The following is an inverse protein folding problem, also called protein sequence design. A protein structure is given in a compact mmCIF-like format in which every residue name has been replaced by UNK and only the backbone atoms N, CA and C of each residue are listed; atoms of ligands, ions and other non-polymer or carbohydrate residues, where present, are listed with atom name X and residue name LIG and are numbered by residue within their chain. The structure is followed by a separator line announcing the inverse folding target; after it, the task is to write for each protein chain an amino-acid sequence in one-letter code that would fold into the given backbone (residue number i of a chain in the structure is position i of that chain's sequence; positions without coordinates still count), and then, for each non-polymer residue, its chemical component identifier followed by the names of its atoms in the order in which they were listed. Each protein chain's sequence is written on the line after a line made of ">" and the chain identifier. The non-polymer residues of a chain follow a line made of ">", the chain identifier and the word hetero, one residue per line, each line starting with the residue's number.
data_IF_953861027583
#
_entry.id   IF_953861027583
#
_cell.length_a   1.000
_cell.length_b   1.000
_cell.length_c   1.000
_cell.angle_alpha   90.00
_cell.angle_beta   90.00
_cell.angle_gamma   90.00
#
_symmetry.space_group_name_H-M   'P 1'
#
loop_
_entity.id
_entity.type
_entity.pdbx_description
1 polymer ?
#
# COMPACT_ATOMS: atom_id res chain seq x y z
N UNK A 1 -11.52 -3.55 -4.95
CA UNK A 1 -11.18 -4.69 -4.44
C UNK A 1 -9.62 -4.53 -5.09
N UNK A 2 -8.64 -4.30 -6.39
CA UNK A 2 -7.46 -4.03 -6.62
C UNK A 2 -6.85 -2.78 -6.78
N UNK A 3 -6.19 -2.42 -6.09
CA UNK A 3 -5.46 -0.85 -6.49
C UNK A 3 -3.77 -1.30 -6.71
N UNK A 4 -2.78 -0.18 -7.23
CA UNK A 4 -1.34 0.00 -7.45
C UNK A 4 -1.04 0.42 -5.99
N UNK A 5 -0.10 -0.52 -5.39
CA UNK A 5 0.91 0.14 -4.21
C UNK A 5 1.67 1.17 -4.56
N UNK A 6 2.05 1.98 -2.92
CA UNK A 6 2.98 2.89 -2.87
C UNK A 6 4.52 2.25 -3.33
N UNK A 7 4.85 3.28 -4.98
CA UNK A 7 5.62 2.88 -5.48
C UNK A 7 6.45 4.54 -5.74
N UNK A 8 7.79 4.99 -4.85
CA UNK A 8 8.11 6.34 -5.10
C UNK A 8 8.72 6.71 -6.32
N UNK A 9 8.39 7.57 -6.98
CA UNK A 9 8.91 8.37 -7.89
C UNK A 9 10.51 8.68 -7.59
N UNK A 10 11.26 8.53 -8.31
CA UNK A 10 12.77 8.03 -8.19
C UNK A 10 13.16 6.51 -7.69
N UNK A 11 12.32 5.78 -7.50
CA UNK A 11 12.72 4.39 -7.20
C UNK A 11 12.06 3.68 -8.65
N UNK A 12 11.11 4.31 -8.94
CA UNK A 12 10.85 3.94 -10.55
C UNK A 12 11.21 5.17 -11.42
N UNK A 13 10.93 4.75 -12.32
CA UNK A 13 11.70 6.04 -13.91
C UNK A 13 10.08 6.62 -14.04
N UNK A 14 10.28 7.95 -14.26
CA UNK A 14 8.77 8.56 -14.76
C UNK A 14 7.97 7.58 -15.88
N UNK A 15 8.12 7.33 -16.70
CA UNK A 15 7.80 6.22 -17.97
C UNK A 15 7.24 5.28 -17.19
N UNK A 16 7.59 4.89 -16.11
CA UNK A 16 6.46 3.59 -15.12
C UNK A 16 5.75 4.19 -14.47
N UNK A 17 5.94 5.10 -13.95
CA UNK A 17 5.25 5.94 -12.99
C UNK A 17 4.10 6.34 -13.93
N UNK A 18 3.80 7.13 -14.96
CA UNK A 18 3.20 7.12 -15.80
C UNK A 18 2.44 5.94 -16.45
N UNK A 19 3.69 4.68 -17.11
CA UNK A 19 2.10 3.71 -17.53
C UNK A 19 1.69 3.35 -15.95
N UNK A 20 1.84 3.27 -15.16
CA UNK A 20 1.21 2.99 -13.88
C UNK A 20 -0.47 4.27 -13.90
N UNK A 21 0.17 5.17 -13.98
CA UNK A 21 -1.48 6.22 -13.56
C UNK A 21 -2.21 6.08 -14.84
N UNK A 22 -1.76 5.53 -16.27
CA UNK A 22 -2.78 5.60 -16.97
C UNK A 22 -3.34 4.51 -16.92
N UNK A 23 -2.74 3.30 -16.78
CA UNK A 23 -3.28 2.44 -16.17
C UNK A 23 -4.50 2.16 -15.42
N UNK A 24 -4.44 2.42 -14.27
CA UNK A 24 -5.22 2.77 -13.11
C UNK A 24 -6.49 3.29 -14.09
N UNK A 25 -6.44 4.94 -14.35
CA UNK A 25 -7.22 5.45 -14.99
C UNK A 25 -8.25 4.35 -16.10
N UNK A 26 -7.76 3.77 -16.73
CA UNK A 26 -7.98 2.87 -17.85
C UNK A 26 -8.80 1.63 -16.54
N UNK A 27 -8.35 1.37 -15.74
CA UNK A 27 -8.97 0.20 -14.88
C UNK A 27 -9.83 0.76 -14.46
N UNK A 28 -10.19 1.26 -13.63
CA UNK A 28 -11.11 2.87 -12.63
C UNK A 28 -10.35 2.01 -11.51
N UNK A 29 -9.23 2.17 -10.94
CA UNK A 29 -8.61 1.83 -9.81
C UNK A 29 -7.43 2.83 -9.42
N UNK A 30 -6.87 3.13 -8.04
CA UNK A 30 -5.77 3.85 -7.71
C UNK A 30 -4.78 3.37 -7.60
N UNK A 31 -3.74 4.63 -7.97
CA UNK A 31 -1.96 4.56 -7.92
C UNK A 31 -2.05 5.33 -6.57
N UNK A 32 -0.81 4.69 -5.71
CA UNK A 32 -0.43 5.26 -4.29
C UNK A 32 1.16 6.10 -4.97
N UNK A 33 1.42 6.96 -4.61
CA UNK A 33 2.52 8.19 -4.98
C UNK A 33 3.55 7.25 -4.66
N UNK A 34 3.58 5.98 -3.27
CA UNK A 34 4.87 5.87 -2.70
C UNK A 34 5.47 7.68 -1.85
N UNK A 35 6.22 7.18 -1.31
CA UNK A 35 7.03 8.42 -0.12
C UNK A 35 7.77 9.28 -1.48
N UNK A 36 7.87 9.06 -2.43
CA UNK A 36 8.79 10.11 -3.43
C UNK A 36 8.14 11.64 -3.50
N UNK A 37 6.76 11.84 -2.95
CA UNK A 37 6.02 13.14 -3.65
C UNK A 37 5.02 12.53 -4.50
N UNK A 38 4.54 13.62 -5.40
CA UNK A 38 3.51 13.86 -6.73
C UNK A 38 4.22 14.45 -7.53
N UNK A 39 4.40 13.50 -8.35
CA UNK A 39 5.39 14.24 -9.67
C UNK A 39 4.77 14.12 -10.61
N UNK A 40 5.00 15.27 -12.09
CA UNK A 40 4.05 14.89 -12.89
C UNK A 40 3.71 13.91 -13.82
N UNK A 41 4.42 12.75 -14.06
CA UNK A 41 4.58 11.04 -14.17
C UNK A 41 2.83 10.81 -13.32
N UNK A 42 2.63 11.35 -12.27
CA UNK A 42 1.57 10.77 -11.89
C UNK A 42 -0.08 11.60 -12.04
N UNK A 43 0.02 12.69 -12.90
CA UNK A 43 -1.11 13.24 -13.61
C UNK A 43 -1.65 12.68 -14.83
N UNK A 44 -1.81 12.11 -15.36
CA UNK A 44 -2.55 11.59 -16.30
C UNK A 44 -3.49 11.13 -16.47
N UNK A 45 -4.75 11.44 -15.54
CA UNK A 45 -5.71 10.96 -15.29
C UNK A 45 -5.87 10.03 -14.18
N UNK A 46 -5.25 8.89 -13.74
CA UNK A 46 -5.82 8.19 -12.92
C UNK A 46 -5.40 8.68 -11.24
N UNK A 47 -6.55 8.38 -10.74
CA UNK A 47 -6.76 8.65 -9.30
C UNK A 47 -5.76 7.97 -8.39
N UNK A 48 -5.08 8.69 -7.12
CA UNK A 48 -4.01 8.44 -6.21
C UNK A 48 -4.85 8.77 -4.64
N UNK A 49 -3.47 8.09 -4.78
CA UNK A 49 -3.23 7.93 -2.88
C UNK A 49 -2.18 8.20 -2.85
N UNK A 50 -2.03 9.86 -1.62
CA UNK A 50 -0.48 10.34 -1.95
C UNK A 50 -0.30 9.85 -0.50
N UNK A 51 0.78 9.08 -0.45
CA UNK A 51 2.01 8.66 0.44
C UNK A 51 2.71 9.51 1.16
N UNK A 52 2.52 9.65 2.65
CA UNK A 52 3.60 10.16 3.13
C UNK A 52 4.41 9.46 4.33
N UNK A 53 5.66 9.50 3.57
CA UNK A 53 6.79 9.19 4.57
C UNK A 53 7.69 10.04 5.41
N UNK A 54 8.43 9.48 6.13
CA UNK A 54 9.06 9.72 7.30
C UNK A 54 9.87 11.14 6.98
N UNK A 55 10.50 11.15 5.60
CA UNK A 55 11.13 12.19 4.83
C UNK A 55 10.33 13.22 4.22
N UNK A 56 9.09 13.63 4.46
CA UNK A 56 7.80 14.35 4.61
C UNK A 56 7.91 14.57 2.92
N UNK A 57 8.38 14.14 1.63
CA UNK A 57 8.86 14.87 0.62
C UNK A 57 7.39 15.01 -0.25
N UNK A 58 7.55 15.84 -0.95
CA UNK A 58 6.63 16.60 -1.18
C UNK A 58 5.36 17.62 -0.51
N UNK A 59 5.57 17.59 0.90
CA UNK A 59 4.74 18.14 1.79
C UNK A 59 5.75 18.62 3.37
N UNK A 60 6.59 19.30 2.95
CA UNK A 60 8.11 19.10 3.75
C UNK A 60 8.49 20.56 3.79
N UNK A 61 8.55 21.36 4.92
CA UNK A 61 9.15 23.37 5.01
C UNK A 61 10.82 23.10 4.78
N UNK A 62 11.42 24.06 5.15
CA UNK A 62 12.64 23.80 4.32
C UNK A 62 13.48 23.40 4.84
N UNK A 63 13.33 23.09 6.59
CA UNK A 63 14.34 22.27 7.27
C UNK A 63 13.64 20.61 7.08
N UNK A 64 12.82 20.46 6.40
CA UNK A 64 12.47 19.00 6.93
C UNK A 64 11.13 18.31 7.73
N UNK A 65 11.09 19.21 8.16
CA UNK A 65 9.69 19.51 8.77
C UNK A 65 8.29 18.90 8.60
N UNK A 66 7.71 18.12 8.59
CA UNK A 66 6.03 18.09 7.93
C UNK A 66 5.41 19.94 7.96
N UNK A 67 4.31 20.07 6.57
CA UNK A 67 4.17 21.03 6.44
C UNK A 67 2.72 20.88 6.17
N UNK A 68 1.43 21.32 6.88
CA UNK A 68 0.21 20.66 6.27
C UNK A 68 0.14 21.69 5.04
N UNK A 69 -0.09 22.97 5.09
CA UNK A 69 0.09 23.71 4.11
C UNK A 69 0.38 23.04 2.80
N UNK A 70 1.36 22.72 2.21
CA UNK A 70 2.12 22.06 1.51
C UNK A 70 1.49 21.15 0.82
N UNK A 71 1.17 20.03 2.22
CA UNK A 71 0.26 18.80 1.35
C UNK A 71 -1.25 19.63 1.08
N UNK A 72 -1.86 20.40 1.91
CA UNK A 72 -2.92 20.85 1.18
C UNK A 72 -3.01 21.29 -0.35
N UNK A 73 -2.03 21.82 -0.62
CA UNK A 73 -1.54 22.21 -2.14
C UNK A 73 -1.14 21.17 -3.24
N UNK A 74 -0.25 20.05 -2.23
CA UNK A 74 -0.55 19.08 -3.28
C UNK A 74 -1.10 17.50 -3.63
N UNK A 75 -2.11 17.63 -2.94
CA UNK A 75 -3.21 16.74 -2.90
C UNK A 75 -4.46 17.69 -3.45
N UNK A 76 -4.48 18.82 -3.89
CA UNK A 76 -5.45 19.57 -4.82
C UNK A 76 -4.91 20.04 -5.75
N UNK A 77 -3.48 19.53 -6.32
CA UNK A 77 -2.99 19.48 -7.87
C UNK A 77 -3.15 18.03 -8.59
N UNK A 78 -4.24 17.15 -8.11
CA UNK A 78 -4.22 15.88 -8.65
C UNK A 78 -5.42 15.79 -8.29
N UNK A 79 -6.01 14.23 -9.21
CA UNK A 79 -7.19 13.33 -8.12
C UNK A 79 -6.63 12.85 -7.60
N UNK A 80 -6.20 13.26 -5.89
CA UNK A 80 -6.11 12.48 -4.99
C UNK A 80 -6.89 12.15 -3.78
N UNK A 81 -7.46 11.60 -4.22
CA UNK A 81 -8.99 9.83 -2.81
C UNK A 81 -8.53 10.04 -2.02
N UNK A 82 -7.36 9.93 -1.43
CA UNK A 82 -7.17 9.48 0.07
C UNK A 82 -5.76 9.78 0.25
N UNK A 83 -5.32 10.19 1.77
CA UNK A 83 -3.74 9.88 2.22
C UNK A 83 -3.46 8.76 2.96
N UNK A 84 -2.02 8.43 2.95
CA UNK A 84 -1.81 7.14 3.26
C UNK A 84 -0.22 8.10 4.51
N UNK A 85 -0.54 8.12 5.50
CA UNK A 85 0.64 7.60 6.52
C UNK A 85 1.36 6.61 6.93
N UNK A 86 2.61 6.77 6.02
CA UNK A 86 3.31 5.11 6.01
C UNK A 86 4.61 5.03 6.93
N UNK A 87 3.76 4.25 8.15
CA UNK A 87 4.75 4.07 9.22
C UNK A 87 5.91 3.29 8.93
N UNK A 88 6.06 2.08 8.52
CA UNK A 88 6.96 1.22 7.93
C UNK A 88 6.41 0.58 6.74
N UNK A 89 7.17 -0.64 6.13
CA UNK A 89 7.15 -1.27 4.97
C UNK A 89 7.75 -2.85 5.39
N UNK A 90 7.22 -3.87 4.53
CA UNK A 90 7.46 -5.04 4.69
C UNK A 90 8.84 -5.34 4.47
N UNK A 91 9.51 -4.86 3.62
CA UNK A 91 10.98 -5.15 3.02
C UNK A 91 11.93 -4.86 3.46
N UNK A 92 11.65 -3.52 5.03
CA UNK A 92 12.74 -2.74 6.01
C UNK A 92 11.68 -2.46 6.80
N UNK A 93 11.03 -2.77 7.90
CA UNK A 93 10.59 -2.10 9.10
C UNK A 93 11.20 -1.63 9.93
N UNK A 94 11.47 -0.75 10.73
CA UNK A 94 12.25 0.50 11.16
C UNK A 94 13.11 0.85 10.70
N UNK A 95 13.06 0.82 9.51
CA UNK A 95 13.85 2.31 8.29
C UNK A 95 13.10 2.77 7.78
N UNK A 96 13.34 4.49 7.31
CA UNK A 96 13.58 4.88 6.53
C UNK A 96 13.10 4.59 4.93
N UNK A 97 12.93 5.54 3.81
CA UNK A 97 13.05 5.30 2.67
C UNK A 97 14.42 5.77 2.61
N UNK A 98 15.02 4.83 0.83
CA UNK A 98 16.27 4.86 0.31
C UNK A 98 16.52 5.26 -0.47
N UNK A 99 17.01 6.16 -1.50
CA UNK A 99 16.86 6.53 -2.73
C UNK A 99 18.50 7.09 -3.01
N UNK A 100 19.17 5.67 -3.85
CA UNK A 100 20.61 6.47 -4.01
C UNK A 100 20.73 7.69 -4.43
N UNK A 101 21.47 8.69 -4.72
CA UNK A 101 22.19 9.90 -5.42
C UNK A 101 22.32 9.73 -6.77
N UNK A 102 22.76 8.85 -7.08
CA UNK A 102 22.71 8.22 -8.87
C UNK A 102 21.62 8.22 -9.37
N UNK A 103 20.48 8.31 -8.42
CA UNK A 103 18.79 8.14 -9.04
C UNK A 103 18.59 9.95 -8.78
N UNK A 104 19.32 10.24 -7.66
CA UNK A 104 18.55 11.97 -7.35
C UNK A 104 18.90 12.82 -8.30
N UNK A 105 18.21 12.66 -9.69
CA UNK A 105 17.67 13.79 -11.01
C UNK A 105 17.49 14.95 -10.40
N UNK A 106 17.78 16.26 -11.12
CA UNK A 106 17.36 17.65 -10.67
C UNK A 106 15.29 17.78 -10.78
N UNK A 107 14.83 16.82 -11.10
CA UNK A 107 13.43 16.85 -11.18
C UNK A 107 13.19 15.91 -9.86
N UNK A 108 13.71 15.11 -9.64
CA UNK A 108 13.17 14.12 -8.41
C UNK A 108 13.91 15.28 -6.86
N UNK A 109 15.27 15.88 -7.32
CA UNK A 109 15.39 16.86 -6.25
C UNK A 109 14.05 17.71 -5.89
N UNK A 110 13.78 18.76 -7.03
CA UNK A 110 12.55 19.61 -6.72
C UNK A 110 11.28 19.01 -6.64
N UNK A 111 11.12 17.54 -6.82
CA UNK A 111 9.89 17.09 -6.24
C UNK A 111 10.35 16.61 -5.00
N UNK A 112 11.67 16.59 -4.31
CA UNK A 112 11.49 16.22 -2.82
C UNK A 112 11.91 17.19 -2.10
N UNK A 113 12.04 18.17 -3.12
CA UNK A 113 12.99 19.16 -2.06
C UNK A 113 14.19 18.69 -1.40
N UNK A 114 15.27 18.41 -1.80
CA UNK A 114 16.25 17.78 -1.38
C UNK A 114 17.34 18.39 -2.86
N UNK A 115 18.83 18.00 -2.16
CA UNK A 115 20.10 18.54 -3.31
C UNK A 115 20.02 17.45 -4.52
N UNK A 116 20.90 17.40 -5.87
CA UNK A 116 20.80 16.92 -6.57
C UNK A 116 22.04 15.72 -6.16
N UNK A 117 22.00 14.65 -7.06
CA UNK A 117 23.09 13.67 -6.88
C UNK A 117 23.40 13.37 -5.51
N UNK A 118 23.09 13.46 -4.39
CA UNK A 118 22.83 12.67 -3.30
C UNK A 118 22.77 11.91 -3.14
N UNK A 119 22.68 11.01 -1.75
CA UNK A 119 21.74 9.82 -1.31
C UNK A 119 20.73 10.61 -0.21
N UNK A 120 19.73 10.67 -0.70
CA UNK A 120 18.59 10.39 0.34
C UNK A 120 17.86 9.14 0.88
N UNK A 121 18.33 9.60 2.31
CA UNK A 121 18.04 8.59 3.36
C UNK A 121 16.98 9.48 4.80
N UNK A 122 16.05 8.90 4.26
CA UNK A 122 14.77 9.22 5.19
C UNK A 122 15.37 8.46 6.70
N UNK A 123 14.18 9.77 7.92
CA UNK A 123 14.62 9.22 9.05
C UNK A 123 13.72 8.36 9.29
N UNK A 124 13.66 7.17 10.80
CA UNK A 124 13.42 5.87 10.57
C UNK A 124 11.86 6.35 11.60
N UNK A 125 11.52 7.14 12.04
CA UNK A 125 10.41 7.83 12.50
C UNK A 125 9.45 9.04 11.99
N UNK A 126 8.39 8.77 12.11
CA UNK A 126 8.03 10.68 11.61
C UNK A 126 8.30 11.34 12.65
N UNK A 127 9.05 12.48 12.25
CA UNK A 127 9.18 13.95 13.58
C UNK A 127 7.98 13.68 14.04
N UNK A 128 6.71 14.29 13.44
CA UNK A 128 5.44 14.77 13.31
C UNK A 128 4.45 14.18 15.25
N UNK A 129 5.07 13.35 15.52
CA UNK A 129 4.21 12.53 16.34
C UNK A 129 5.03 11.73 16.91
N UNK A 130 4.82 11.37 18.00
CA UNK A 130 5.93 10.28 18.96
C UNK A 130 4.61 8.84 19.45
N UNK A 131 3.82 8.90 19.85
CA UNK A 131 2.89 8.22 20.08
C UNK A 131 1.61 7.85 19.51
N UNK A 132 0.98 6.71 19.99
CA UNK A 132 -0.62 6.30 19.38
C UNK A 132 -1.49 7.58 19.35
N UNK A 133 -1.64 8.54 20.77
CA UNK A 133 -2.58 10.21 20.78
C UNK A 133 -1.81 10.79 19.25
N UNK A 134 -0.38 11.25 19.24
CA UNK A 134 -0.08 12.04 18.41
C UNK A 134 -0.17 11.47 17.16
N UNK A 135 -0.28 10.12 16.85
CA UNK A 135 -0.70 9.65 15.37
C UNK A 135 -2.19 10.01 15.51
N UNK A 136 -3.21 9.53 16.22
CA UNK A 136 -4.57 9.97 15.87
C UNK A 136 -4.50 12.08 15.59
N UNK A 137 -4.18 12.53 16.27
CA UNK A 137 -4.01 13.69 16.33
C UNK A 137 -3.40 14.19 14.86
N UNK A 138 -2.59 13.75 14.51
CA UNK A 138 -2.10 14.14 13.06
C UNK A 138 -2.46 13.67 12.05
N UNK A 139 -3.60 13.23 11.99
CA UNK A 139 -4.78 12.06 11.18
C UNK A 139 -6.00 12.93 10.88
N UNK A 140 -5.91 13.35 12.03
CA UNK A 140 -7.86 14.19 12.13
C UNK A 140 -7.00 15.40 11.81
N UNK A 141 -6.10 15.89 12.01
CA UNK A 141 -5.74 17.10 11.27
C UNK A 141 -5.34 17.21 10.19
N UNK A 142 -5.00 16.43 9.50
CA UNK A 142 -4.84 16.27 7.90
C UNK A 142 -6.37 16.47 7.09
N UNK A 143 -6.99 14.95 7.79
CA UNK A 143 -8.45 14.93 7.40
C UNK A 143 -9.21 16.20 7.30
N UNK A 144 -9.23 17.06 8.77
CA UNK A 144 -9.84 17.94 8.51
C UNK A 144 -9.43 19.16 7.42
N UNK A 145 -7.82 19.69 7.10
CA UNK A 145 -7.70 20.43 6.53
C UNK A 145 -7.85 20.03 4.79
N UNK A 146 -7.96 18.54 4.53
CA UNK A 146 -8.31 18.38 3.24
C UNK A 146 -9.44 17.52 2.81
N UNK A 147 -10.35 17.27 3.95
CA UNK A 147 -11.30 16.66 3.62
C UNK A 147 -11.73 15.29 2.94
N UNK A 148 -9.90 14.82 2.98
CA UNK A 148 -9.85 13.47 2.55
C UNK A 148 -9.73 12.19 3.75
N UNK A 149 -10.19 10.90 3.38
CA UNK A 149 -9.73 9.80 4.28
C UNK A 149 -8.38 9.77 4.66
N UNK A 150 -8.27 9.63 5.99
CA UNK A 150 -6.39 9.38 5.94
C UNK A 150 -6.50 8.26 6.53
N UNK A 151 -5.49 7.14 5.93
CA UNK A 151 -5.32 6.03 6.77
C UNK A 151 -3.56 6.11 6.50
N UNK A 152 -3.29 4.80 7.20
CA UNK A 152 -1.96 4.21 7.74
C UNK A 152 -1.50 3.02 7.28
N UNK A 153 0.08 3.04 6.91
CA UNK A 153 0.55 1.58 6.67
C UNK A 153 1.56 1.55 7.32
N UNK A 154 1.42 -0.47 7.89
CA UNK A 154 2.36 -0.31 8.63
C UNK A 154 2.57 -2.24 8.47
N UNK A 155 3.91 -1.99 8.03
CA UNK A 155 3.74 -3.83 8.40
C UNK A 155 4.29 -4.03 9.89
N UNK A 156 3.76 -5.30 10.08
CA UNK A 156 3.20 -5.81 11.61
C UNK A 156 4.94 -6.34 12.69
N UNK A 157 5.05 -5.74 13.70
CA UNK A 157 6.21 -6.59 14.24
C UNK A 157 6.01 -6.32 15.58
N UNK A 158 4.95 -5.29 15.64
CA UNK A 158 4.81 -4.95 17.57
C UNK A 158 3.45 -5.06 18.11
N UNK A 159 2.96 -6.20 18.91
CA UNK A 159 1.84 -5.83 19.08
C UNK A 159 0.76 -5.24 19.89
N UNK A 160 1.73 -4.23 20.84
CA UNK A 160 0.95 -3.68 21.67
C UNK A 160 0.80 -2.42 21.24
N UNK A 161 1.26 -1.79 19.71
CA UNK A 161 0.87 -0.46 19.37
C UNK A 161 -0.46 -1.28 18.37
N UNK A 162 -0.73 -2.07 18.02
CA UNK A 162 -2.43 -2.08 17.43
C UNK A 162 -3.70 -2.12 18.72
N UNK A 163 -3.06 -2.92 19.74
CA UNK A 163 -4.04 -2.99 21.28
C UNK A 163 -3.69 -1.47 21.40
N UNK A 164 -2.99 -0.44 21.99
CA UNK A 164 -3.32 0.68 21.81
C UNK A 164 -3.96 1.67 21.10
N UNK A 165 -3.87 1.25 19.82
CA UNK A 165 -4.70 2.00 18.70
C UNK A 165 -5.74 1.63 18.83
N UNK A 166 -6.81 0.60 19.05
CA UNK A 166 -7.77 -0.05 18.95
C UNK A 166 -8.23 0.84 20.39
N UNK A 167 -8.39 0.93 21.45
CA UNK A 167 -8.06 1.65 22.65
C UNK A 167 -8.82 2.54 22.70
N UNK A 168 -7.83 3.33 21.93
CA UNK A 168 -7.68 5.02 21.73
C UNK A 168 -8.36 4.86 20.73
N UNK A 169 -9.06 4.51 19.44
CA UNK A 169 -10.28 4.80 18.42
C UNK A 169 -11.28 4.27 19.13
N UNK A 170 -11.61 3.65 19.93
CA UNK A 170 -12.76 3.11 20.85
C UNK A 170 -12.81 4.76 21.84
N UNK A 171 -11.75 5.01 22.81
CA UNK A 171 -12.37 6.01 23.77
C UNK A 171 -12.45 7.64 22.89
N UNK A 172 -11.95 8.16 21.82
CA UNK A 172 -11.80 8.95 21.39
C UNK A 172 -12.78 9.55 20.41
N UNK A 173 -13.01 8.37 19.56
CA UNK A 173 -13.78 8.43 18.22
C UNK A 173 -12.75 8.64 16.86
N UNK A 174 -11.37 9.18 17.09
CA UNK A 174 -10.97 9.32 15.98
C UNK A 174 -9.90 8.40 15.57
N UNK A 175 -8.93 8.14 14.73
CA UNK A 175 -8.20 7.28 13.89
C UNK A 175 -8.19 6.96 12.79
N UNK A 176 -7.24 6.33 12.53
CA UNK A 176 -7.37 5.86 10.64
C UNK A 176 -8.82 5.41 10.06
N UNK A 177 -8.98 6.20 8.80
CA UNK A 177 -10.39 5.53 8.34
C UNK A 177 -9.75 4.17 7.45
N UNK A 178 -8.45 4.07 7.14
CA UNK A 178 -7.93 2.94 6.41
C UNK A 178 -6.75 2.43 6.97
N UNK A 179 -6.45 1.24 7.09
CA UNK A 179 -5.12 0.63 7.47
C UNK A 179 -5.03 -0.59 6.17
N UNK A 180 -3.47 -0.14 5.83
CA UNK A 180 -2.68 -1.18 5.05
C UNK A 180 -1.59 -1.74 5.61
N UNK A 181 -2.11 -3.55 5.79
CA UNK A 181 -1.12 -4.34 6.55
C UNK A 181 -0.49 -4.84 5.30
N UNK A 182 1.17 -4.20 5.50
CA UNK A 182 2.05 -4.60 4.14
C UNK A 182 2.85 -5.71 4.87
N UNK A 183 2.43 -7.10 4.59
CA UNK A 183 3.26 -8.41 4.90
C UNK A 183 4.93 -8.13 4.58
N UNK A 184 5.53 -9.19 4.95
CA UNK A 184 7.57 -9.01 4.65
C UNK A 184 7.80 -9.72 3.78
N UNK A 185 6.71 -10.28 2.89
CA UNK A 185 6.90 -10.42 1.50
C UNK A 185 6.83 -9.10 0.39
N UNK A 186 6.43 -7.87 1.23
CA UNK A 186 6.34 -6.88 0.44
C UNK A 186 8.02 -6.63 -0.32
N UNK A 187 7.75 -5.35 -1.57
CA UNK A 187 9.26 -4.98 -2.11
C UNK A 187 9.94 -3.89 -2.09
N UNK A 188 10.73 -4.07 -2.25
CA UNK A 188 11.56 -2.04 -1.85
C UNK A 188 12.41 -2.27 -3.27
N UNK A 189 12.74 -0.65 -3.35
CA UNK A 189 13.85 -0.74 -4.08
C UNK A 189 15.21 -0.45 -4.14
N UNK A 190 15.43 -0.08 -2.79
CA UNK A 190 16.64 0.02 -2.07
C UNK A 190 16.60 -0.32 -0.55
N UNK A 191 16.96 -1.78 0.14
CA UNK A 191 17.36 -2.03 1.67
C UNK A 191 18.44 -2.56 1.87
N UNK A 192 18.98 -2.92 2.95
CA UNK A 192 19.72 -3.39 3.41
C UNK A 192 19.17 -4.75 3.45
N UNK A 193 20.26 -6.13 2.90
CA UNK A 193 19.58 -7.78 2.69
C UNK A 193 18.82 -8.25 3.80
N UNK A 194 19.95 -7.48 5.44
CA UNK A 194 19.27 -7.97 6.22
C UNK A 194 17.55 -7.77 6.72
N UNK A 195 17.45 -6.61 6.13
CA UNK A 195 15.70 -6.27 6.60
C UNK A 195 14.80 -7.00 5.66
N UNK A 196 15.41 -7.45 4.20
CA UNK A 196 14.17 -7.85 3.50
C UNK A 196 13.82 -9.44 3.58
N UNK A 197 14.45 -10.24 4.47
CA UNK A 197 14.19 -11.81 4.36
C UNK A 197 13.66 -11.93 5.57
N UNK A 198 13.71 -11.19 6.83
CA UNK A 198 13.10 -11.63 8.26
C UNK A 198 12.57 -10.66 9.42
N UNK A 199 12.86 -10.00 9.21
CA UNK A 199 12.09 -8.86 10.14
C UNK A 199 10.78 -8.45 10.33
N UNK A 200 10.00 -7.86 9.05
CA UNK A 200 8.11 -8.44 9.71
C UNK A 200 7.76 -9.24 9.21
N UNK A 201 6.87 -9.56 10.46
CA UNK A 201 5.98 -10.82 10.25
C UNK A 201 5.10 -11.36 8.58
N UNK A 202 4.64 -12.09 8.13
CA UNK A 202 4.20 -13.03 7.34
C UNK A 202 2.74 -11.89 6.92
N UNK A 203 2.37 -11.62 5.70
CA UNK A 203 1.20 -11.51 5.64
C UNK A 203 0.37 -11.94 6.05
N UNK A 204 0.12 -12.98 5.94
CA UNK A 204 -1.01 -14.04 6.42
C UNK A 204 -0.86 -13.61 7.99
N UNK A 205 -0.17 -13.76 9.10
CA UNK A 205 0.02 -13.80 9.94
C UNK A 205 -0.29 -12.04 11.19
N UNK A 206 0.16 -11.07 10.02
CA UNK A 206 0.34 -10.16 10.33
C UNK A 206 -1.05 -9.34 10.60
N UNK A 207 -1.56 -9.69 9.39
CA UNK A 207 -2.91 -9.42 9.05
C UNK A 207 -4.28 -10.39 10.16
N UNK A 208 -3.78 -11.32 10.47
CA UNK A 208 -4.77 -12.10 11.07
C UNK A 208 -4.91 -11.23 12.35
N UNK A 209 -3.01 -11.24 12.87
CA UNK A 209 -3.31 -10.36 14.42
C UNK A 209 -3.91 -8.90 14.18
N UNK A 210 -3.47 -7.98 13.46
CA UNK A 210 -4.27 -6.58 12.99
C UNK A 210 -6.09 -6.51 13.20
N UNK A 211 -6.29 -7.76 12.32
CA UNK A 211 -8.11 -7.72 12.47
C UNK A 211 -8.43 -8.21 13.64
N UNK A 212 -7.70 -9.11 14.23
CA UNK A 212 -8.68 -9.65 15.12
C UNK A 212 -8.54 -8.72 16.19
N UNK A 213 -7.47 -7.80 16.55
CA UNK A 213 -7.93 -6.90 17.80
C UNK A 213 -8.49 -5.43 17.77
N UNK A 214 -8.86 -5.27 15.93
CA UNK A 214 -9.85 -4.48 15.84
C UNK A 214 -11.20 -4.93 15.95
N UNK A 215 -11.33 -6.46 15.46
CA UNK A 215 -12.75 -7.10 15.49
C UNK A 215 -13.37 -7.08 17.00
N UNK A 216 -12.34 -7.40 17.87
CA UNK A 216 -12.46 -7.84 19.26
C UNK A 216 -13.45 -6.40 19.69
N UNK A 217 -12.67 -5.51 19.26
CA UNK A 217 -12.45 -3.49 19.81
C UNK A 217 -14.41 -3.42 18.98
N UNK A 218 -14.49 -3.90 18.40
CA UNK A 218 -15.81 -3.82 17.53
C UNK A 218 -15.40 -2.66 16.69
N UNK A 219 -14.13 -2.87 16.00
CA UNK A 219 -13.26 -1.19 15.07
C UNK A 219 -13.67 -2.14 13.52
N UNK A 220 -14.09 -2.99 13.26
CA UNK A 220 -13.71 -3.70 11.97
C UNK A 220 -14.68 -2.69 11.12
N UNK A 221 -15.39 -2.31 11.56
CA UNK A 221 -16.25 -1.63 10.69
C UNK A 221 -16.49 -0.19 10.28
N UNK A 222 -15.11 0.69 11.28
CA UNK A 222 -14.99 2.11 11.02
C UNK A 222 -13.68 1.76 10.53
N UNK A 223 -12.88 0.89 10.03
CA UNK A 223 -11.88 0.79 9.28
C UNK A 223 -12.05 -0.04 7.91
N UNK A 224 -11.33 0.14 7.34
CA UNK A 224 -11.54 -0.59 5.57
C UNK A 224 -9.96 -0.79 5.57
N UNK A 225 -9.85 -2.33 5.59
CA UNK A 225 -8.58 -3.05 5.43
C UNK A 225 -8.30 -3.25 4.52
N UNK A 226 -6.75 -3.03 4.14
CA UNK A 226 -6.24 -3.07 2.88
C UNK A 226 -5.09 -3.83 2.83
N UNK A 227 -4.98 -5.13 2.49
CA UNK A 227 -3.35 -6.16 2.20
C UNK A 227 -3.00 -5.40 1.27
N UNK A 228 -1.44 -6.15 1.96
CA UNK A 228 -0.29 -5.56 0.51
C UNK A 228 0.58 -6.43 1.22
N UNK A 229 1.54 -7.38 0.07
CA UNK A 229 2.61 -7.99 0.35
C UNK A 229 2.05 -9.17 -0.87
N UNK A 230 2.72 -9.20 -1.78
CA UNK A 230 3.17 -10.35 -2.87
C UNK A 230 1.52 -11.09 -3.24
N UNK A 231 0.40 -10.10 -3.20
CA UNK A 231 -0.92 -10.36 -3.04
C UNK A 231 -1.71 -10.22 -4.65
N UNK A 232 -0.73 -10.40 -5.12
CA UNK A 232 -1.05 -9.68 -6.90
C UNK A 232 -1.54 -11.26 -7.85
N UNK A 233 -1.55 -12.24 -6.87
CA UNK A 233 -2.31 -13.45 -7.64
C UNK A 233 -3.57 -13.87 -6.95
N UNK A 234 -4.39 -14.65 -7.53
CA UNK A 234 -5.81 -15.04 -7.43
C UNK A 234 -5.89 -15.96 -6.59
N UNK A 235 -5.34 -16.65 -6.14
CA UNK A 235 -5.01 -17.57 -4.61
C UNK A 235 -4.64 -16.57 -3.84
N UNK A 236 -3.74 -15.89 -3.59
CA UNK A 236 -3.16 -14.83 -2.60
C UNK A 236 -3.96 -13.75 -2.15
N UNK A 237 -4.99 -13.18 -3.22
CA UNK A 237 -5.89 -12.20 -2.78
C UNK A 237 -6.92 -12.47 -2.06
N UNK A 238 -7.13 -13.60 -2.73
CA UNK A 238 -8.71 -14.52 -2.12
C UNK A 238 -8.56 -15.02 -0.74
N UNK A 239 -7.36 -15.51 -0.60
CA UNK A 239 -6.86 -15.63 0.89
C UNK A 239 -6.92 -14.12 1.64
N UNK A 240 -6.34 -13.45 1.16
CA UNK A 240 -6.82 -11.68 1.99
C UNK A 240 -8.24 -11.53 2.45
N UNK A 241 -9.00 -11.71 1.25
CA UNK A 241 -10.00 -11.44 1.22
C UNK A 241 -10.89 -12.06 2.50
N UNK A 242 -10.67 -13.38 2.45
CA UNK A 242 -10.85 -14.61 3.41
C UNK A 242 -10.24 -13.80 4.71
N UNK A 243 -9.91 -13.34 5.05
CA UNK A 243 -9.04 -13.02 6.33
C UNK A 243 -9.70 -11.55 6.99
N UNK A 244 -10.89 -11.14 5.84
CA UNK A 244 -11.08 -9.75 6.42
C UNK A 244 -10.65 -8.47 5.00
N UNK A 245 -9.53 -8.67 4.44
CA UNK A 245 -9.62 -7.14 3.57
C UNK A 245 -10.26 -6.81 2.34
N UNK A 246 -10.79 -5.86 3.15
CA UNK A 246 -11.49 -5.10 1.68
C UNK A 246 -11.10 -4.50 0.30
N UNK A 247 -9.80 -4.30 1.00
CA UNK A 247 -9.09 -4.28 -0.77
C UNK A 247 -7.56 -4.98 -0.37
N UNK A 248 -6.76 -5.07 -1.77
CA UNK A 248 -5.61 -5.22 -1.97
C UNK A 248 -4.63 -4.45 -2.78
N UNK A 249 -3.64 -4.20 -2.47
CA UNK A 249 -2.93 -3.06 -2.87
C UNK A 249 -1.53 -3.81 -3.89
N UNK A 250 -1.02 -3.89 -5.21
CA UNK A 250 -0.36 -5.27 -5.67
C UNK A 250 0.80 -4.01 -6.40
N UNK A 251 2.09 -4.32 -6.31
CA UNK A 251 3.36 -3.46 -6.36
C UNK A 251 4.12 -4.33 -6.84
N UNK A 252 4.76 -5.69 -6.73
CA UNK A 252 5.65 -6.30 -7.94
C UNK A 252 5.04 -6.75 -8.95
N UNK A 253 3.65 -7.39 -8.88
CA UNK A 253 2.98 -7.70 -10.45
C UNK A 253 2.90 -6.53 -10.83
N UNK A 254 2.18 -5.87 -10.16
CA UNK A 254 2.10 -4.08 -11.10
C UNK A 254 3.41 -3.78 -11.91
N UNK A 255 4.68 -3.43 -11.00
CA UNK A 255 5.80 -3.54 -12.03
C UNK A 255 5.92 -4.78 -13.33
N UNK A 256 5.87 -5.55 -12.76
CA UNK A 256 6.05 -6.55 -14.01
C UNK A 256 4.96 -6.47 -15.12
N UNK A 257 3.97 -6.34 -14.87
CA UNK A 257 3.11 -5.98 -16.30
C UNK A 257 3.61 -4.78 -16.96
N UNK A 258 4.03 -3.69 -16.46
CA UNK A 258 4.71 -2.33 -17.29
C UNK A 258 6.28 -2.79 -17.69
N UNK A 259 6.70 -4.04 -17.35
CA UNK A 259 8.37 -4.57 -17.58
C UNK A 259 9.25 -5.09 -17.14
N UNK A 260 8.85 -4.98 -15.39
CA UNK A 260 9.87 -5.70 -14.72
C UNK A 260 10.32 -6.88 -15.00
N UNK A 261 11.37 -7.51 -15.13
CA UNK A 261 11.24 -8.39 -15.28
C UNK A 261 12.93 -9.36 -13.80
N UNK A 262 12.35 -9.01 -12.68
CA UNK A 262 12.76 -9.32 -11.76
C UNK A 262 14.43 -9.06 -11.52
N UNK A 263 15.26 -8.40 -12.56
CA UNK A 263 16.62 -8.06 -12.54
C UNK A 263 17.59 -8.10 -11.35
N UNK A 264 16.48 -7.56 -10.21
CA UNK A 264 17.29 -7.36 -8.67
C UNK A 264 18.28 -5.88 -8.89
N UNK A 265 17.84 -5.11 -9.60
CA UNK A 265 19.26 -4.46 -9.82
C UNK A 265 18.50 -2.98 -9.24
N UNK A 266 17.26 -2.62 -8.96
CA UNK A 266 16.70 -1.61 -8.77
C UNK A 266 17.03 -0.24 -7.85
N UNK A 267 18.34 -0.96 -6.91
CA UNK A 267 19.13 0.27 -6.80
C UNK A 267 20.21 0.65 -7.34
N UNK A 268 21.14 0.29 -7.92
CA UNK A 268 21.90 0.38 -8.74
C UNK A 268 21.56 2.00 -9.94
N UNK A 269 20.40 1.96 -10.52
CA UNK A 269 19.67 2.67 -11.44
C UNK A 269 20.25 2.38 -12.57
N UNK A 270 20.55 1.04 -12.92
CA UNK A 270 20.89 0.87 -14.65
C UNK A 270 19.28 -0.72 -14.66
N UNK A 271 18.48 -0.67 -14.03
CA UNK A 271 17.63 -1.45 -14.17
C UNK A 271 17.69 -1.61 -16.03
N UNK A 272 17.66 -2.90 -16.16
CA UNK A 272 17.97 -2.96 -17.81
C UNK A 272 16.63 -2.67 -18.46
N UNK A 273 15.54 -2.75 -18.12
CA UNK A 273 13.63 -2.48 -18.49
C UNK A 273 13.13 -1.29 -18.67
N UNK A 274 14.04 -0.78 -18.31
CA UNK A 274 13.47 0.77 -18.01
C UNK A 274 12.78 1.39 -16.48
N UNK A 275 12.29 -0.05 -16.21
CA UNK A 275 11.09 0.61 -14.53
C UNK A 275 12.08 1.09 -13.55
N UNK A 276 13.04 0.83 -13.17
CA UNK A 276 13.56 1.23 -11.98
C UNK A 276 15.06 2.45 -11.82
N UNK A 277 14.67 2.94 -12.85
CA UNK A 277 16.35 4.01 -13.58
C UNK A 277 15.34 5.31 -13.80
N UNK A 278 16.84 5.80 -13.69
CA UNK A 278 16.44 7.19 -14.44
C UNK A 278 17.67 7.76 -15.60
N UNK A 279 18.11 6.62 -16.50
CA UNK A 279 19.00 6.51 -17.62
C UNK A 279 17.65 6.92 -18.56
N UNK A 280 18.28 7.63 -19.23
CA UNK A 280 17.18 8.08 -20.46
C UNK A 280 17.41 7.03 -21.67
N UNK A 281 18.55 6.89 -21.54
CA UNK A 281 18.95 5.34 -22.58
C UNK A 281 17.96 3.97 -22.27
N UNK A 282 18.06 3.79 -20.67
CA UNK A 282 17.52 2.60 -20.50
C UNK A 282 15.94 2.65 -20.85
N UNK A 283 15.01 4.30 -20.17
CA UNK A 283 14.03 4.30 -20.14
C UNK A 283 13.38 4.44 -21.64
N UNK A 284 13.90 4.33 -22.40
CA UNK A 284 13.76 4.41 -24.04
C UNK A 284 12.81 3.45 -24.40
N UNK A 285 12.88 2.33 -23.69
CA UNK A 285 12.55 1.14 -24.00
C UNK A 285 11.26 0.81 -23.14
N UNK A 286 10.73 1.44 -22.30
CA UNK A 286 9.53 1.57 -21.64
C UNK A 286 8.75 3.07 -22.29
N UNK A 287 7.35 2.00 -23.40
CA UNK A 287 6.46 3.46 -23.33
C UNK A 287 5.73 3.32 -22.80
N UNK A 288 4.94 4.34 -22.13
CA UNK A 288 4.28 4.48 -21.04
C UNK A 288 2.52 4.12 -21.66
N UNK A 289 2.44 4.55 -23.07
CA UNK A 289 0.99 4.62 -24.37
C UNK A 289 0.76 3.20 -24.06
N UNK A 290 1.97 2.19 -24.28
CA UNK A 290 1.71 0.23 -24.56
C UNK A 290 1.37 -0.11 -22.77
N UNK A 291 2.47 0.31 -22.11
CA UNK A 291 2.91 0.11 -20.96
C UNK A 291 1.08 -0.09 -19.99
N UNK A 292 0.31 1.08 -19.90
CA UNK A 292 -0.55 1.37 -19.29
C UNK A 292 -1.46 0.14 -19.72
N UNK A 293 -1.68 0.40 -21.12
CA UNK A 293 -2.65 -1.35 -21.44
C UNK A 293 -2.07 -2.22 -20.46
N UNK A 294 -1.23 -2.52 -20.53
CA UNK A 294 -0.68 -4.27 -20.01
C UNK A 294 -1.16 -3.95 -18.62
N UNK A 295 -0.68 -2.68 -17.73
CA UNK A 295 -1.20 -2.43 -16.29
C UNK A 295 -2.75 -2.61 -16.00
N UNK A 296 -3.52 -1.97 -17.24
CA UNK A 296 -4.92 -2.25 -17.09
C UNK A 296 -5.21 -3.76 -17.43
N UNK A 297 -4.63 -4.27 -18.11
CA UNK A 297 -5.26 -5.62 -18.30
C UNK A 297 -4.88 -6.52 -17.27
N UNK A 298 -3.54 -6.31 -16.88
CA UNK A 298 -3.32 -7.58 -15.44
C UNK A 298 -4.78 -6.79 -14.27
N UNK A 299 -4.95 -5.99 -13.74
CA UNK A 299 -5.72 -5.26 -13.03
C UNK A 299 -7.10 -5.85 -12.97
N UNK A 300 -7.62 -5.51 -14.41
CA UNK A 300 -8.65 -6.06 -14.62
C UNK A 300 -9.17 -7.60 -14.99
N UNK A 301 -7.84 -8.47 -15.38
CA UNK A 301 -7.77 -9.99 -15.13
C UNK A 301 -7.68 -10.56 -13.55
N UNK A 302 -7.01 -10.14 -12.83
CA UNK A 302 -6.96 -10.59 -11.30
C UNK A 302 -8.42 -9.85 -10.80
N UNK A 303 -8.67 -8.75 -11.04
CA UNK A 303 -10.20 -8.68 -10.84
C UNK A 303 -11.43 -9.58 -11.51
N UNK A 304 -11.73 -9.72 -12.60
CA UNK A 304 -12.03 -10.89 -13.14
C UNK A 304 -12.27 -12.26 -12.24
N UNK A 305 -10.71 -13.24 -11.84
CA UNK A 305 -10.11 -13.91 -11.29
C UNK A 305 -11.51 -14.09 -10.14
N UNK A 306 -11.05 -13.00 -9.56
CA UNK A 306 -11.35 -12.66 -8.43
C UNK A 306 -12.40 -13.04 -7.78
N UNK A 307 -13.86 -12.56 -9.05
CA UNK A 307 -15.21 -12.88 -9.00
C UNK A 307 -15.26 -14.30 -9.61
N UNK A 308 -14.65 -14.61 -10.39
CA UNK A 308 -15.24 -15.74 -10.61
C UNK A 308 -15.19 -17.08 -9.66
N UNK A 309 -13.47 -16.75 -8.49
CA UNK A 309 -13.01 -17.51 -7.45
C UNK A 309 -14.30 -17.23 -6.51
N UNK A 310 -14.72 -16.29 -5.93
CA UNK A 310 -16.01 -15.70 -5.09
C UNK A 310 -17.35 -16.37 -5.47
N UNK A 311 -17.75 -16.65 -6.90
CA UNK A 311 -18.65 -17.70 -7.10
C UNK A 311 -18.50 -18.52 -6.86
N UNK A 312 -17.51 -19.38 -7.00
CA UNK A 312 -16.78 -20.59 -6.57
C UNK A 312 -17.38 -20.97 -5.09
N UNK A 313 -17.23 -20.26 -4.32
CA UNK A 313 -17.19 -20.01 -2.96
C UNK A 313 -18.54 -19.78 -2.66
N UNK A 314 -19.26 -19.55 -3.68
CA UNK A 314 -20.79 -19.64 -3.31
C UNK A 314 -21.59 -17.81 -3.49
N UNK A 315 -20.28 -17.00 -3.46
CA UNK A 315 -20.51 -15.41 -2.96
C UNK A 315 -20.32 -14.52 -4.42
N UNK A 316 -21.30 -13.24 -4.16
CA UNK A 316 -20.57 -12.81 -5.42
C UNK A 316 -20.16 -11.73 -5.65
N UNK A 317 -18.67 -11.48 -4.75
CA UNK A 317 -17.77 -10.84 -4.46
C UNK A 317 -17.01 -11.05 -3.27
N UNK A 318 -15.58 -10.88 -3.76
CA UNK A 318 -14.45 -11.24 -2.99
C UNK A 318 -14.45 -10.99 -1.02
N UNK A 319 -15.45 -9.93 -0.80
CA UNK A 319 -15.23 -9.13 0.20
C UNK A 319 -16.28 -9.98 0.95
N UNK A 320 -17.15 -10.82 0.66
CA UNK A 320 -17.97 -11.71 1.04
C UNK A 320 -17.49 -12.93 1.41
N UNK A 321 -16.14 -13.22 0.79
CA UNK A 321 -15.35 -14.74 0.97
C UNK A 321 -15.36 -14.53 2.40
N UNK A 322 -15.11 -15.71 3.42
CA UNK A 322 -15.25 -15.89 4.79
C UNK A 322 -14.18 -16.81 5.05
N UNK A 323 -13.23 -17.05 6.16
CA UNK A 323 -12.22 -18.04 7.18
C UNK A 323 -12.55 -19.35 6.89
N UNK A 324 -14.13 -19.48 6.60
CA UNK A 324 -15.17 -20.96 6.50
C UNK A 324 -15.25 -21.44 5.46
N UNK A 325 -15.22 -20.73 4.42
CA UNK A 325 -14.97 -20.53 2.66
C UNK A 325 -13.30 -21.43 2.22
N UNK A 326 -12.35 -21.18 3.09
CA UNK A 326 -10.99 -22.11 2.72
C UNK A 326 -10.30 -22.52 3.72
N UNK A 327 -9.98 -23.60 3.69
CA UNK A 327 -9.16 -24.77 4.59
C UNK A 327 -7.37 -24.92 4.01
N UNK A 328 -6.85 -25.18 5.02
CA UNK A 328 -5.07 -25.60 4.68
C UNK A 328 -5.09 -26.78 4.67
N UNK A 329 -5.01 -27.19 3.79
CA UNK A 329 -4.23 -28.71 3.47
C UNK A 329 -3.16 -28.83 3.89
N UNK A 330 -2.74 -29.69 4.99
CA UNK A 330 -1.83 -30.30 5.52
C UNK A 330 -0.89 -31.70 5.35
N UNK A 331 0.26 -31.42 5.07
CA UNK A 331 1.12 -32.52 4.48
C UNK A 331 0.77 -33.96 4.53
N UNK A 332 0.10 -34.75 5.61
CA UNK A 332 -0.84 -35.48 5.55
C UNK A 332 -2.05 -35.43 5.23
N UNK A 333 -2.68 -34.85 4.55
CA UNK A 333 -4.22 -34.34 4.20
C UNK A 333 -5.14 -34.12 5.42
N UNK A 334 -5.06 -33.72 6.35
CA UNK A 334 -5.43 -33.06 7.47
C UNK A 334 -5.94 -31.43 6.75
N UNK A 335 -7.38 -31.51 6.76
CA UNK A 335 -7.68 -30.04 7.17
C UNK A 335 -8.35 -28.94 7.97
N UNK A 336 -7.86 -28.04 7.64
CA UNK A 336 -8.26 -27.34 9.20
C UNK A 336 -9.10 -25.59 8.28
N UNK A 337 -10.23 -25.46 8.61
CA UNK A 337 -10.75 -24.39 8.20
C UNK A 337 -9.51 -22.79 8.63
N UNK A 338 -9.46 -21.96 7.96
CA UNK A 338 -8.56 -20.36 7.98
C UNK A 338 -9.31 -20.18 9.48
N UNK A 339 -10.32 -19.93 9.68
CA UNK A 339 -10.99 -19.32 11.12
C UNK A 339 -10.17 -20.25 12.24
N UNK A 340 -10.30 -21.44 12.21
CA UNK A 340 -9.35 -22.37 13.44
C UNK A 340 -8.00 -22.14 12.92
N UNK A 341 -7.41 -21.79 12.04
CA UNK A 341 -5.81 -21.61 12.00
C UNK A 341 -5.36 -20.43 12.86
N UNK A 342 -6.34 -19.27 12.11
CA UNK A 342 -6.16 -18.23 12.83
C UNK A 342 -6.59 -17.39 14.10
N UNK A 343 -7.47 -18.26 14.86
CA UNK A 343 -8.41 -18.35 15.96
C UNK A 343 -9.47 -17.52 16.17
N UNK A 344 -9.98 -16.85 14.65
CA UNK A 344 -11.28 -16.61 14.17
C UNK A 344 -12.48 -16.60 15.14
N UNK A 345 -12.93 -16.00 15.65
CA UNK A 345 -14.36 -15.94 15.98
C UNK A 345 -15.84 -16.00 15.44
N UNK A 346 -16.52 -17.14 15.21
CA UNK A 346 -17.54 -17.04 14.54
C UNK A 346 -18.33 -16.11 13.96
N UNK A 347 -18.62 -14.78 14.70
CA UNK A 347 -19.38 -13.62 14.84
C UNK A 347 -18.51 -12.22 14.59
N UNK A 348 -17.03 -12.49 14.67
CA UNK A 348 -16.95 -11.50 14.08
C UNK A 348 -16.96 -11.33 12.56
N UNK A 349 -17.35 -9.47 12.75
CA UNK A 349 -18.04 -9.26 11.36
C UNK A 349 -17.47 -9.55 9.81
N UNK A 350 -18.11 -10.24 9.58
CA UNK A 350 -17.92 -10.45 7.85
C UNK A 350 -18.88 -9.19 6.93
N UNK A 351 -17.98 -8.05 7.44
CA UNK A 351 -19.16 -6.60 6.83
C UNK A 351 -20.77 -6.46 7.50
N UNK A 352 -20.98 -5.44 7.67
CA UNK A 352 -22.16 -5.50 8.38
C UNK A 352 -23.74 -5.94 7.17
N UNK A 353 -24.63 -6.41 7.83
CA UNK A 353 -26.04 -6.87 7.18
C UNK A 353 -26.37 -5.69 5.57
N UNK A 354 -26.09 -4.29 5.98
CA UNK A 354 -26.14 -3.58 4.82
C UNK A 354 -25.27 -3.29 4.23
N UNK A 355 -23.64 -3.91 4.22
CA UNK A 355 -22.88 -3.55 3.17
C UNK A 355 -23.01 -5.41 2.55
N UNK A 356 -23.22 -6.57 3.38
CA UNK A 356 -23.68 -7.17 2.82
C UNK A 356 -24.66 -7.63 1.85
N UNK A 357 -25.81 -6.48 2.15
CA UNK A 357 -26.89 -6.48 1.04
C UNK A 357 -26.28 -5.69 -0.30
N UNK A 358 -25.78 -3.98 0.26
CA UNK A 358 -25.07 -3.50 -1.10
C UNK A 358 -24.19 -4.10 -2.17
N UNK A 359 -23.30 -4.96 -1.48
CA UNK A 359 -22.73 -6.04 -2.21
C UNK A 359 -23.02 -7.06 -2.74
N UNK A 360 -24.12 -7.46 -2.26
CA UNK A 360 -24.78 -9.23 -2.41
C UNK A 360 -26.43 -8.53 -3.84
N UNK A 361 -26.30 -7.39 -3.52
CA UNK A 361 -27.96 -7.38 -4.44
C UNK A 361 -27.17 -7.25 -5.67
#
# INVERSE_FOLDING_TARGET
>A
MVNVSGMSFGSLSPNAVEALNRGVALAGCMQNTGEGGLADAHRHGGELIFQIGTGYFGCRDEVGRFSLDRLVDQVQRAPVRAIEVKLSQGAKPGLGGMLPGVKVTPEIARCRGIPVGEDCISPPAHSAFADVDGLIEFLERIAAATGLPVGIKSAVGEEEFWVSLAERMVSTGGGPDFITVDGGEGGTGAAPLAFEDHVALPFKLAFAQVYSTFARAGLAERVTFIGAGRLGFPDASLFAFALGCDMVNVGREAMMSVGCIQAQRCHTGRCPSGVATQSRWLMHGLDPELKSVRAANYIVALRSELLALSRTCGVRHPALVTADHLQIVSERYGLTPLREVFGYESDWPLLSPAIREAVGG
#
